data_IF_808818093875
#
_entry.id   IF_808818093875
#
_cell.length_a   1.000
_cell.length_b   1.000
_cell.length_c   1.000
_cell.angle_alpha   90.00
_cell.angle_beta   90.00
_cell.angle_gamma   90.00
#
_symmetry.space_group_name_H-M   'P 1'
#
loop_
_entity.id
_entity.type
_entity.pdbx_description
1 polymer ?
#
# COMPACT_ATOMS: atom_id res chain seq x y z
N UNK A 1 18.96 24.43 78.24
CA UNK A 1 18.81 23.97 76.88
C UNK A 1 17.27 23.42 76.68
N UNK A 2 16.61 24.88 76.11
CA UNK A 2 15.64 24.69 75.60
C UNK A 2 15.57 25.91 75.01
N UNK A 3 15.68 25.95 73.80
CA UNK A 3 16.25 27.39 72.77
C UNK A 3 15.98 26.46 71.10
N UNK A 4 15.33 25.31 70.53
CA UNK A 4 16.15 24.79 69.74
C UNK A 4 14.86 24.26 68.11
N UNK A 5 13.45 24.33 69.21
CA UNK A 5 12.42 23.51 68.58
C UNK A 5 11.15 24.50 67.78
N UNK A 6 11.49 25.73 68.04
CA UNK A 6 10.62 26.67 67.51
C UNK A 6 10.86 26.65 65.93
N UNK A 7 12.15 26.66 65.79
CA UNK A 7 12.22 27.74 64.32
C UNK A 7 12.02 26.35 63.33
N UNK A 8 11.73 25.07 63.68
CA UNK A 8 11.16 24.25 62.47
C UNK A 8 9.60 23.90 62.17
N UNK A 9 8.96 24.57 62.74
CA UNK A 9 7.20 24.43 62.42
C UNK A 9 6.99 25.04 61.53
N UNK A 10 7.71 26.26 61.39
CA UNK A 10 7.26 27.19 59.84
C UNK A 10 7.68 26.67 58.80
N UNK A 11 8.84 26.09 58.57
CA UNK A 11 9.26 25.95 57.49
C UNK A 11 7.92 24.89 56.38
N UNK A 12 7.41 24.38 57.69
CA UNK A 12 6.65 23.30 56.83
C UNK A 12 5.61 23.17 56.48
N UNK A 13 5.20 24.20 57.09
CA UNK A 13 3.65 25.19 56.37
C UNK A 13 4.06 25.85 55.47
N UNK A 14 5.18 26.21 54.88
CA UNK A 14 5.75 26.94 53.79
C UNK A 14 5.65 25.75 52.82
N UNK A 15 6.42 24.32 52.24
CA UNK A 15 6.37 23.38 51.39
C UNK A 15 5.53 23.03 51.65
N UNK A 16 4.63 23.01 52.42
CA UNK A 16 3.13 22.03 52.17
C UNK A 16 2.24 22.62 51.18
N UNK A 17 2.07 24.18 51.23
CA UNK A 17 1.45 25.36 50.61
C UNK A 17 1.83 25.37 49.37
N UNK A 18 2.64 24.69 48.58
CA UNK A 18 3.68 24.62 47.18
C UNK A 18 3.52 23.57 46.48
N UNK A 19 2.97 22.67 47.62
CA UNK A 19 2.89 21.30 46.77
C UNK A 19 1.08 21.10 46.15
N UNK A 20 0.40 22.22 46.67
CA UNK A 20 -1.23 22.27 45.93
C UNK A 20 -1.42 23.35 45.09
N UNK A 21 -0.23 23.42 44.28
CA UNK A 21 -0.11 24.89 43.38
C UNK A 21 -0.04 23.63 41.96
N UNK A 22 -0.11 22.89 42.19
CA UNK A 22 0.49 21.68 40.95
C UNK A 22 -0.68 21.01 40.11
N UNK A 23 -1.92 21.33 40.75
CA UNK A 23 -3.12 20.13 40.08
C UNK A 23 -4.18 21.43 39.86
N UNK A 24 -3.67 22.67 39.13
CA UNK A 24 -4.98 22.97 38.17
C UNK A 24 -4.60 23.36 37.28
N UNK A 25 -4.59 22.40 36.37
CA UNK A 25 -4.47 22.20 34.87
C UNK A 25 -4.88 21.32 34.39
N UNK A 26 -6.38 20.91 34.88
CA UNK A 26 -7.62 20.12 33.33
C UNK A 26 -7.49 21.19 32.76
N UNK A 27 -6.96 21.35 31.69
CA UNK A 27 -7.13 21.46 30.48
C UNK A 27 -8.42 21.90 29.72
N UNK A 28 -9.52 22.02 30.38
CA UNK A 28 -10.80 22.27 29.97
C UNK A 28 -10.73 23.19 28.77
N UNK A 29 -11.12 22.25 27.74
CA UNK A 29 -11.32 23.74 26.18
C UNK A 29 -11.98 24.60 26.82
N UNK A 30 -11.72 25.85 26.32
CA UNK A 30 -12.13 27.09 26.64
C UNK A 30 -12.96 27.30 25.42
N UNK A 31 -14.26 27.60 25.16
CA UNK A 31 -14.64 27.97 24.14
C UNK A 31 -16.14 28.25 24.53
N UNK A 32 -17.32 29.12 23.95
CA UNK A 32 -18.57 29.78 24.47
C UNK A 32 -19.49 29.13 23.05
N UNK A 33 -19.27 29.00 22.04
CA UNK A 33 -20.09 28.62 21.03
C UNK A 33 -19.33 27.60 19.87
N UNK A 34 -20.23 26.70 18.98
CA UNK A 34 -18.82 25.78 18.03
C UNK A 34 -18.42 26.55 17.30
N UNK A 35 -18.83 27.57 16.98
CA UNK A 35 -17.91 29.04 16.14
C UNK A 35 -16.54 29.03 16.39
N UNK A 36 -16.81 29.83 18.10
CA UNK A 36 -15.29 29.55 18.58
C UNK A 36 -14.57 28.26 18.69
N UNK A 37 -14.92 27.52 19.07
CA UNK A 37 -13.95 25.93 19.10
C UNK A 37 -13.92 26.19 17.63
N UNK A 38 -14.03 25.87 16.52
CA UNK A 38 -13.76 25.79 15.29
C UNK A 38 -12.89 26.81 14.68
N UNK A 39 -13.15 28.21 15.21
CA UNK A 39 -12.06 29.34 14.85
C UNK A 39 -10.76 28.80 15.43
N UNK A 40 -11.01 28.68 16.84
CA UNK A 40 -9.35 28.30 17.80
C UNK A 40 -8.71 26.86 16.98
N UNK A 41 -9.50 25.74 16.48
CA UNK A 41 -9.15 24.37 15.88
C UNK A 41 -8.18 24.75 14.84
N UNK A 42 -8.51 25.96 13.50
CA UNK A 42 -8.04 26.27 12.45
C UNK A 42 -6.96 27.45 12.80
N UNK A 43 -6.91 28.32 14.00
CA UNK A 43 -5.31 28.67 14.48
C UNK A 43 -4.73 27.53 14.24
N UNK A 44 -4.86 26.82 15.76
CA UNK A 44 -3.93 25.77 15.67
C UNK A 44 -3.40 24.74 14.98
N UNK A 45 -4.51 24.72 14.18
CA UNK A 45 -4.32 23.61 12.91
C UNK A 45 -2.83 24.24 11.93
N UNK A 46 -3.37 25.42 11.28
CA UNK A 46 -2.57 26.81 10.70
C UNK A 46 -1.01 26.61 11.12
N UNK A 47 -0.97 26.28 12.59
CA UNK A 47 0.21 26.73 13.23
C UNK A 47 0.39 25.34 13.11
N UNK A 48 0.73 23.99 12.41
CA UNK A 48 1.09 22.69 12.77
C UNK A 48 0.89 22.08 14.25
N UNK A 49 -0.09 22.46 14.80
CA UNK A 49 -0.37 22.20 16.50
C UNK A 49 -1.86 20.93 16.07
N UNK A 50 -1.47 19.88 15.59
CA UNK A 50 -2.71 19.10 14.98
C UNK A 50 -3.12 18.57 16.02
N UNK A 51 -2.67 17.81 16.95
CA UNK A 51 -3.07 17.50 18.49
C UNK A 51 -4.07 18.04 19.24
N UNK A 52 -3.44 19.02 19.28
CA UNK A 52 -4.63 20.42 19.95
C UNK A 52 -5.60 21.07 18.91
N UNK A 53 -5.20 20.74 17.71
CA UNK A 53 -6.44 20.86 16.51
C UNK A 53 -7.54 20.02 16.78
N UNK A 54 -7.44 18.60 16.55
CA UNK A 54 -8.25 18.07 17.18
C UNK A 54 -9.59 17.82 18.44
N UNK A 55 -8.42 18.35 19.16
CA UNK A 55 -9.28 18.59 19.97
C UNK A 55 -10.46 19.00 20.60
N UNK A 56 -9.62 20.67 19.61
CA UNK A 56 -11.22 21.47 19.62
C UNK A 56 -11.38 21.23 18.53
N UNK A 57 -11.33 20.54 17.43
CA UNK A 57 -12.76 20.02 16.53
C UNK A 57 -13.64 18.75 16.70
N UNK A 58 -12.83 18.59 17.61
CA UNK A 58 -14.15 17.31 18.35
C UNK A 58 -14.72 18.09 19.29
N UNK A 59 -14.47 19.36 20.22
CA UNK A 59 -15.61 20.27 20.74
C UNK A 59 -16.72 20.50 20.17
N UNK A 60 -16.36 21.42 18.83
CA UNK A 60 -17.63 21.58 17.69
C UNK A 60 -18.94 20.93 18.24
N UNK A 61 -18.36 19.27 18.26
CA UNK A 61 -19.79 18.61 17.93
C UNK A 61 -20.21 18.17 19.16
N UNK A 62 -19.87 19.14 20.54
CA UNK A 62 -20.61 18.90 22.14
C UNK A 62 -21.83 19.55 21.88
N UNK A 63 -21.81 20.71 20.73
CA UNK A 63 -23.36 21.19 19.93
C UNK A 63 -23.96 21.18 19.22
N UNK A 64 -23.83 19.61 19.07
CA UNK A 64 -24.18 18.41 18.04
C UNK A 64 -23.96 18.77 16.75
N UNK A 65 -24.55 17.90 15.31
CA UNK A 65 -24.06 18.05 14.26
C UNK A 65 -25.09 18.92 13.09
N UNK A 66 -25.80 19.40 13.78
CA UNK A 66 -27.20 20.11 13.05
C UNK A 66 -26.43 21.21 12.44
N UNK A 67 -25.15 21.93 13.20
CA UNK A 67 -25.01 22.98 12.87
C UNK A 67 -24.32 23.55 11.58
N UNK A 68 -24.01 24.77 11.10
CA UNK A 68 -23.20 25.34 10.21
C UNK A 68 -21.80 24.62 10.24
N UNK A 69 -21.53 24.87 10.99
CA UNK A 69 -19.80 24.58 11.39
C UNK A 69 -19.84 23.15 11.61
N UNK A 70 -20.57 22.42 11.94
CA UNK A 70 -20.33 20.75 11.63
C UNK A 70 -19.51 20.40 10.88
N UNK A 71 -19.89 20.18 9.92
CA UNK A 71 -19.10 19.68 8.20
C UNK A 71 -17.86 20.43 8.21
N UNK A 72 -17.77 21.46 8.32
CA UNK A 72 -16.04 22.29 8.02
C UNK A 72 -15.46 21.49 9.06
N UNK A 73 -16.21 21.58 10.67
CA UNK A 73 -15.20 20.81 11.90
C UNK A 73 -15.03 19.08 11.43
N UNK A 74 -16.09 18.50 11.03
CA UNK A 74 -15.90 16.99 10.55
C UNK A 74 -14.60 16.96 9.56
N UNK A 75 -14.78 17.42 8.44
CA UNK A 75 -13.66 17.46 7.35
C UNK A 75 -12.56 17.85 7.49
N UNK A 76 -11.95 18.73 8.74
CA UNK A 76 -10.77 19.19 8.81
C UNK A 76 -10.22 18.47 10.58
N UNK A 77 -11.35 17.76 10.77
CA UNK A 77 -10.49 17.02 11.93
C UNK A 77 -9.86 15.49 11.39
N UNK A 78 -10.37 15.29 10.16
CA UNK A 78 -9.94 14.17 9.58
C UNK A 78 -8.55 14.75 9.00
N UNK A 79 -8.65 15.91 8.27
CA UNK A 79 -6.93 15.90 7.67
C UNK A 79 -6.14 16.51 9.19
N UNK A 80 -6.75 17.24 10.21
CA UNK A 80 -6.02 17.12 11.26
C UNK A 80 -5.43 15.51 11.96
N UNK A 81 -5.70 14.58 11.62
CA UNK A 81 -5.48 13.20 11.97
C UNK A 81 -4.73 12.89 11.20
N UNK A 82 -5.13 13.24 9.51
CA UNK A 82 -4.08 12.76 8.87
C UNK A 82 -2.30 13.50 8.73
N UNK A 83 -2.94 14.86 9.26
CA UNK A 83 -1.38 15.76 9.21
C UNK A 83 -0.56 15.56 10.74
N UNK A 84 -1.09 14.63 11.66
CA UNK A 84 -1.34 14.03 12.46
C UNK A 84 -0.24 12.21 12.38
N UNK A 85 -0.50 12.20 11.25
CA UNK A 85 -0.01 10.97 10.88
C UNK A 85 -0.65 9.91 11.50
N UNK A 86 -2.13 10.14 11.96
CA UNK A 86 -2.84 9.13 12.16
C UNK A 86 -3.80 8.22 11.63
N UNK A 87 -3.49 7.83 10.54
CA UNK A 87 -4.10 7.88 8.97
C UNK A 87 -5.23 6.96 9.80
N UNK A 88 -5.47 5.73 10.08
CA UNK A 88 -6.53 5.20 10.29
C UNK A 88 -7.71 6.19 10.68
N UNK A 89 -7.05 6.81 11.72
CA UNK A 89 -8.39 7.66 12.42
C UNK A 89 -8.89 8.99 11.37
N UNK A 90 -8.10 9.14 10.77
CA UNK A 90 -7.89 10.18 9.81
C UNK A 90 -9.18 9.58 8.30
N UNK A 91 -8.67 8.29 8.14
CA UNK A 91 -9.57 7.42 7.11
C UNK A 91 -11.32 7.26 7.81
N UNK A 92 -11.45 7.12 8.85
CA UNK A 92 -12.85 6.96 9.63
C UNK A 92 -13.64 8.08 9.88
N UNK A 93 -13.16 9.60 9.76
CA UNK A 93 -13.34 10.65 9.89
C UNK A 93 -13.67 11.02 8.34
N UNK A 94 -12.78 10.27 7.62
CA UNK A 94 -13.26 10.63 6.17
C UNK A 94 -14.76 10.63 5.29
N UNK A 95 -14.58 8.99 6.11
CA UNK A 95 -15.43 7.85 5.72
C UNK A 95 -16.93 8.53 6.81
N UNK A 96 -17.24 9.14 7.81
CA UNK A 96 -17.78 9.85 8.31
C UNK A 96 -18.50 10.96 8.01
N UNK A 97 -17.38 12.03 7.53
CA UNK A 97 -17.63 13.00 6.26
C UNK A 97 -19.00 12.53 5.42
N UNK A 98 -18.11 11.60 4.89
CA UNK A 98 -18.62 11.33 2.81
C UNK A 98 -20.33 10.67 3.21
N UNK A 99 -20.42 10.35 4.57
CA UNK A 99 -21.74 9.41 5.11
C UNK A 99 -22.69 10.51 5.61
N UNK A 100 -22.23 11.58 6.48
CA UNK A 100 -23.24 12.36 7.27
C UNK A 100 -23.46 13.29 6.10
N UNK A 101 -22.21 14.06 5.54
CA UNK A 101 -22.35 15.15 4.41
C UNK A 101 -22.75 15.04 2.84
N UNK A 102 -23.33 13.70 2.68
CA UNK A 102 -23.27 13.50 0.88
C UNK A 102 -23.47 14.67 0.13
N UNK A 103 -24.23 15.89 0.41
CA UNK A 103 -24.36 16.83 -0.68
C UNK A 103 -23.28 17.83 -0.92
N UNK A 104 -22.31 18.01 0.54
CA UNK A 104 -21.21 18.80 0.28
C UNK A 104 -20.54 18.51 -0.68
N UNK A 105 -20.10 19.90 -1.24
CA UNK A 105 -19.45 19.56 -2.67
C UNK A 105 -17.91 19.13 -2.11
N UNK A 106 -17.39 18.88 -0.78
CA UNK A 106 -16.08 18.47 -0.90
C UNK A 106 -16.11 17.03 -0.45
N UNK A 107 -17.36 16.12 -0.79
CA UNK A 107 -17.50 14.73 -1.12
C UNK A 107 -16.64 13.74 -1.65
N UNK A 108 -16.11 14.55 -2.98
CA UNK A 108 -15.37 13.96 -3.78
C UNK A 108 -13.65 13.82 -3.21
N UNK A 109 -13.43 15.76 -2.68
CA UNK A 109 -11.90 15.43 -1.62
C UNK A 109 -12.04 14.08 -0.45
N UNK A 110 -12.71 14.00 -0.20
CA UNK A 110 -12.54 13.34 1.16
C UNK A 110 -12.82 11.96 0.84
N UNK A 111 -13.37 11.45 -0.28
CA UNK A 111 -12.96 9.85 -0.73
C UNK A 111 -11.57 10.23 -1.24
N UNK A 112 -11.21 10.64 -2.14
CA UNK A 112 -9.63 10.92 -2.65
C UNK A 112 -8.81 10.85 -1.06
N UNK A 113 -8.91 11.54 -0.08
CA UNK A 113 -7.92 11.88 0.91
C UNK A 113 -8.02 10.81 2.05
N UNK A 114 -9.37 10.22 1.72
CA UNK A 114 -9.58 8.88 2.77
C UNK A 114 -8.56 7.49 2.40
N UNK A 115 -8.49 7.73 0.79
CA UNK A 115 -7.64 7.08 -0.22
C UNK A 115 -6.17 7.03 0.06
N UNK A 116 -5.69 8.42 -0.07
CA UNK A 116 -4.35 8.63 0.61
C UNK A 116 -4.03 7.95 2.11
N UNK A 117 -5.18 8.16 3.03
CA UNK A 117 -4.89 7.57 4.45
C UNK A 117 -4.51 6.09 4.56
N UNK A 118 -5.21 4.99 3.39
CA UNK A 118 -4.58 3.71 3.17
C UNK A 118 -3.52 3.65 2.18
N UNK A 119 -3.22 4.68 1.23
CA UNK A 119 -1.89 4.48 1.23
C UNK A 119 -0.54 4.40 1.95
N UNK A 120 -1.14 5.72 2.46
CA UNK A 120 0.34 5.87 4.11
C UNK A 120 0.25 5.17 4.61
N UNK A 121 -0.83 4.18 5.18
CA UNK A 121 -0.63 3.16 5.98
C UNK A 121 -0.07 1.95 4.94
N UNK A 122 -0.47 2.17 3.44
CA UNK A 122 0.68 0.99 2.92
C UNK A 122 1.96 0.38 3.07
N UNK A 123 2.69 -0.75 3.87
CA UNK A 123 3.76 -0.83 4.39
C UNK A 123 4.71 -1.36 3.28
N UNK A 124 6.13 -1.43 3.16
CA UNK A 124 6.95 -2.40 1.93
C UNK A 124 6.52 -3.42 1.74
N UNK A 125 7.11 -3.77 0.76
CA UNK A 125 6.36 -4.98 0.38
C UNK A 125 6.15 -6.12 0.83
N UNK A 126 7.67 -6.64 1.56
CA UNK A 126 7.74 -7.69 2.49
C UNK A 126 6.38 -7.83 3.33
N UNK A 127 6.00 -6.77 3.86
CA UNK A 127 4.76 -7.14 4.79
C UNK A 127 3.47 -6.94 4.41
N UNK A 128 2.37 -7.56 5.08
CA UNK A 128 1.29 -7.98 5.16
C UNK A 128 0.34 -6.21 3.85
N UNK A 129 0.53 -6.69 2.56
CA UNK A 129 -0.46 -6.20 1.69
C UNK A 129 -2.13 -5.56 2.12
N UNK A 130 -2.20 -6.02 3.11
CA UNK A 130 -3.60 -5.61 3.42
C UNK A 130 -4.49 -3.87 3.01
N UNK A 131 -3.55 -3.18 3.38
CA UNK A 131 -3.96 -1.65 3.88
C UNK A 131 -3.14 -1.27 1.84
N UNK A 132 -2.38 -1.86 1.12
CA UNK A 132 -1.54 -1.63 0.06
C UNK A 132 -3.29 -2.00 -1.15
N UNK A 133 -3.91 -3.00 -0.45
CA UNK A 133 -5.08 -3.72 -2.00
C UNK A 133 -6.45 -2.36 -1.19
N UNK A 134 -6.50 -2.08 -0.05
CA UNK A 134 -7.70 -1.14 0.35
C UNK A 134 -7.51 0.15 -0.37
N UNK A 135 -5.92 0.61 -0.25
CA UNK A 135 -6.07 1.87 -1.27
C UNK A 135 -6.09 2.10 -2.39
N UNK A 136 -5.44 0.56 -3.18
CA UNK A 136 -5.86 0.54 -4.70
C UNK A 136 -7.66 0.56 -5.12
N UNK A 137 -8.38 -0.13 -4.12
CA UNK A 137 -9.88 -0.54 -4.32
C UNK A 137 -10.62 0.88 -3.98
N UNK A 138 -10.15 1.89 -2.64
CA UNK A 138 -10.43 3.38 -2.54
C UNK A 138 -10.12 4.36 -3.69
N UNK A 139 -8.65 4.21 -4.02
CA UNK A 139 -8.51 4.96 -5.40
C UNK A 139 -9.38 5.07 -6.22
N UNK A 140 -9.80 3.35 -6.92
CA UNK A 140 -10.74 2.92 -8.00
C UNK A 140 -11.87 3.44 -7.91
N UNK A 141 -12.36 2.98 -6.70
CA UNK A 141 -13.48 3.43 -6.52
C UNK A 141 -13.74 5.13 -6.57
N UNK A 142 -13.36 6.55 -6.11
CA UNK A 142 -12.58 7.49 -6.47
C UNK A 142 -13.01 8.11 -7.95
N UNK A 143 -11.49 7.24 -8.96
CA UNK A 143 -11.93 7.61 -10.25
C UNK A 143 -13.26 7.10 -10.64
N UNK A 144 -14.14 5.88 -10.38
CA UNK A 144 -15.26 5.44 -11.10
C UNK A 144 -16.36 6.57 -11.07
N UNK A 145 -16.02 7.01 -9.80
CA UNK A 145 -17.39 8.34 -9.22
C UNK A 145 -17.61 9.20 -9.95
N UNK A 146 -16.08 9.78 -10.21
CA UNK A 146 -15.88 10.96 -10.16
C UNK A 146 -14.85 10.93 -11.37
N UNK A 147 -14.88 10.99 -12.75
CA UNK A 147 -14.27 10.47 -13.64
C UNK A 147 -13.78 11.82 -14.29
N UNK A 148 -14.02 12.87 -14.09
CA UNK A 148 -14.16 13.96 -14.35
C UNK A 148 -12.97 15.28 -13.23
N UNK A 149 -13.03 14.58 -11.76
CA UNK A 149 -12.22 14.92 -11.19
C UNK A 149 -10.45 15.45 -11.34
N UNK A 150 -10.18 16.62 -11.04
CA UNK A 150 -8.87 17.05 -10.67
C UNK A 150 -7.40 15.95 -10.35
N UNK A 151 -8.01 15.65 -9.57
CA UNK A 151 -7.27 14.00 -8.91
C UNK A 151 -7.10 13.06 -10.10
N UNK A 152 -8.27 12.50 -10.42
CA UNK A 152 -8.07 11.19 -11.31
C UNK A 152 -6.53 10.97 -11.38
N UNK A 153 -5.49 12.00 -12.19
CA UNK A 153 -4.43 11.64 -12.80
C UNK A 153 -3.52 11.11 -11.72
N UNK A 154 -4.08 11.72 -10.63
CA UNK A 154 -3.11 11.72 -9.33
C UNK A 154 -3.49 10.24 -8.92
N UNK A 155 -4.48 9.85 -8.76
CA UNK A 155 -5.37 8.46 -7.83
C UNK A 155 -5.00 7.35 -9.02
N UNK A 156 -4.93 7.80 -10.51
CA UNK A 156 -4.28 6.55 -11.30
C UNK A 156 -2.94 6.64 -11.33
N UNK A 157 -2.04 7.14 -10.51
CA UNK A 157 -0.74 7.43 -10.73
C UNK A 157 -0.16 6.60 -9.07
N UNK A 158 -1.03 6.59 -8.49
CA UNK A 158 -1.10 6.07 -7.06
C UNK A 158 -1.45 4.86 -6.83
N UNK A 159 -2.46 4.68 -7.95
CA UNK A 159 -2.92 2.90 -7.95
C UNK A 159 -1.70 2.58 -8.82
N UNK A 160 -1.07 2.73 -9.94
CA UNK A 160 0.35 2.16 -10.67
C UNK A 160 1.34 2.02 -9.57
N UNK A 161 1.92 3.08 -8.76
CA UNK A 161 2.51 3.10 -7.50
C UNK A 161 2.69 1.72 -6.81
N UNK A 162 0.99 1.32 -6.37
CA UNK A 162 0.73 0.69 -5.34
C UNK A 162 0.82 -1.00 -5.83
N UNK A 163 -0.03 -1.20 -7.38
CA UNK A 163 -0.03 -2.28 -8.40
C UNK A 163 1.59 -2.44 -8.47
N UNK A 164 2.73 -2.06 -8.69
CA UNK A 164 4.03 -2.33 -8.83
C UNK A 164 4.72 -2.74 -7.57
N UNK A 165 4.25 -1.84 -6.18
CA UNK A 165 4.57 -3.14 -5.25
C UNK A 165 4.25 -4.41 -4.71
N UNK A 166 3.09 -4.38 -5.47
CA UNK A 166 2.46 -6.00 -4.97
C UNK A 166 2.69 -6.68 -6.12
N UNK A 167 3.06 -6.48 -7.43
CA UNK A 167 4.19 -7.02 -8.62
C UNK A 167 5.55 -7.18 -8.01
N UNK A 168 6.44 -6.53 -7.29
CA UNK A 168 7.74 -6.75 -6.47
C UNK A 168 7.27 -7.66 -5.64
N UNK A 169 6.46 -8.07 -4.75
CA UNK A 169 6.31 -8.56 -3.67
C UNK A 169 6.15 -10.15 -4.40
N UNK A 170 5.09 -10.28 -5.38
CA UNK A 170 5.05 -11.64 -6.10
C UNK A 170 6.23 -11.86 -6.94
N UNK A 171 6.83 -11.19 -7.84
CA UNK A 171 8.35 -11.52 -8.05
C UNK A 171 9.41 -12.10 -7.09
N UNK A 172 9.72 -11.44 -6.25
CA UNK A 172 10.50 -11.53 -5.09
C UNK A 172 10.04 -13.05 -4.61
N UNK A 173 8.93 -13.23 -4.98
CA UNK A 173 8.10 -14.61 -4.08
C UNK A 173 8.59 -15.90 -5.09
N UNK A 174 8.75 -15.57 -6.22
CA UNK A 174 9.25 -16.19 -7.66
C UNK A 174 10.49 -16.45 -7.42
N UNK A 175 11.69 -15.38 -7.12
CA UNK A 175 12.85 -15.48 -7.42
C UNK A 175 13.24 -16.68 -5.94
N UNK A 176 12.20 -16.50 -4.56
CA UNK A 176 12.92 -17.27 -3.83
C UNK A 176 12.52 -18.70 -4.47
N UNK A 177 10.90 -19.03 -4.72
CA UNK A 177 11.01 -20.60 -5.41
C UNK A 177 12.48 -20.76 -6.53
N UNK A 178 12.71 -19.69 -7.36
CA UNK A 178 13.75 -20.18 -8.10
C UNK A 178 15.07 -20.46 -7.17
N UNK A 179 15.72 -19.56 -6.20
CA UNK A 179 16.83 -19.98 -5.76
C UNK A 179 17.08 -21.01 -4.75
N UNK A 180 15.70 -21.57 -4.74
CA UNK A 180 15.11 -23.29 -3.79
C UNK A 180 15.17 -24.04 -4.93
N UNK A 181 15.17 -24.27 -6.30
CA UNK A 181 15.36 -24.87 -6.96
C UNK A 181 13.95 -25.63 -7.24
N UNK A 182 12.67 -24.78 -7.01
CA UNK A 182 11.27 -25.28 -7.04
C UNK A 182 11.09 -25.03 -8.05
N UNK A 183 11.49 -24.82 -9.35
CA UNK A 183 11.51 -24.30 -10.87
C UNK A 183 10.05 -24.62 -11.17
N UNK A 184 9.11 -25.42 -11.02
CA UNK A 184 7.44 -25.17 -11.18
C UNK A 184 6.92 -24.19 -10.33
N UNK A 185 6.93 -24.03 -9.22
CA UNK A 185 6.52 -23.00 -8.56
C UNK A 185 6.93 -21.74 -9.33
N UNK A 186 8.12 -21.77 -9.42
CA UNK A 186 9.00 -20.13 -9.86
C UNK A 186 8.28 -19.69 -10.91
N UNK A 187 8.27 -20.88 -12.23
CA UNK A 187 7.86 -20.47 -13.35
C UNK A 187 6.59 -19.78 -12.94
N UNK A 188 4.95 -20.79 -12.57
CA UNK A 188 4.12 -20.61 -12.40
C UNK A 188 3.69 -18.98 -11.64
N UNK A 189 4.47 -18.73 -10.98
CA UNK A 189 4.78 -17.53 -9.53
C UNK A 189 5.21 -16.30 -11.05
N UNK A 190 6.11 -16.32 -11.64
CA UNK A 190 6.52 -15.63 -12.49
C UNK A 190 5.68 -15.04 -13.15
N UNK A 191 5.10 -16.15 -13.89
CA UNK A 191 3.90 -16.24 -15.38
C UNK A 191 2.56 -15.13 -14.50
N UNK A 192 2.28 -15.50 -13.27
CA UNK A 192 1.13 -15.05 -12.34
C UNK A 192 1.45 -13.51 -12.36
N UNK A 193 2.95 -13.03 -12.15
CA UNK A 193 2.90 -11.56 -11.62
C UNK A 193 2.91 -10.55 -13.39
N UNK A 194 3.20 -11.68 -14.44
CA UNK A 194 3.17 -10.77 -15.97
C UNK A 194 0.99 -10.52 -15.82
N UNK A 195 0.53 -11.56 -15.86
CA UNK A 195 -1.17 -11.95 -15.63
C UNK A 195 -1.75 -10.84 -14.78
N UNK A 196 -1.09 -10.95 -13.53
CA UNK A 196 -2.30 -10.16 -12.83
C UNK A 196 -1.68 -8.71 -13.18
N UNK A 197 -0.07 -7.89 -13.11
CA UNK A 197 0.76 -6.84 -13.85
C UNK A 197 1.03 -6.44 -14.41
N UNK A 198 0.44 -6.21 -15.82
CA UNK A 198 1.31 -6.70 -17.09
C UNK A 198 2.07 -4.83 -16.97
N UNK A 199 1.30 -4.07 -16.57
CA UNK A 199 0.96 -2.50 -16.83
C UNK A 199 2.10 -1.92 -15.76
N UNK A 200 3.26 -2.77 -14.97
CA UNK A 200 4.27 -2.77 -14.29
C UNK A 200 5.74 -2.78 -14.37
N UNK A 201 6.31 -2.27 -14.03
CA UNK A 201 8.29 -2.30 -14.21
C UNK A 201 8.42 -3.65 -14.07
N UNK A 202 7.38 -4.76 -13.35
CA UNK A 202 7.81 -5.72 -13.57
C UNK A 202 7.64 -7.17 -14.24
N UNK A 203 7.01 -6.95 -15.11
CA UNK A 203 6.19 -7.93 -15.98
C UNK A 203 7.45 -8.39 -17.11
N UNK A 204 7.58 -7.67 -17.68
CA UNK A 204 9.01 -7.93 -18.34
C UNK A 204 10.06 -9.34 -18.16
N UNK A 205 10.70 -8.67 -16.74
CA UNK A 205 11.51 -9.26 -16.09
C UNK A 205 11.00 -10.44 -15.56
N UNK A 206 9.70 -10.52 -15.10
CA UNK A 206 8.80 -11.70 -14.75
C UNK A 206 8.56 -13.11 -15.86
N UNK A 207 8.62 -12.14 -17.00
CA UNK A 207 8.50 -13.44 -18.45
C UNK A 207 9.58 -14.11 -18.69
N UNK A 208 10.57 -12.91 -18.43
CA UNK A 208 12.18 -13.68 -18.45
C UNK A 208 12.56 -14.48 -17.22
N UNK A 209 11.96 -14.68 -16.04
CA UNK A 209 12.05 -15.66 -15.20
C UNK A 209 11.42 -16.86 -15.22
N UNK A 210 10.22 -16.40 -15.71
CA UNK A 210 9.00 -17.80 -15.63
C UNK A 210 10.23 -18.36 -17.07
N UNK A 211 10.55 -18.03 -18.12
CA UNK A 211 11.26 -18.93 -19.66
C UNK A 211 12.42 -19.27 -18.76
N UNK A 212 13.22 -18.98 -17.72
CA UNK A 212 14.26 -19.20 -17.64
C UNK A 212 13.47 -20.84 -16.60
N UNK A 213 12.54 -20.52 -15.63
CA UNK A 213 12.40 -21.66 -14.72
C UNK A 213 11.95 -22.75 -15.67
N UNK A 214 10.84 -22.38 -16.35
CA UNK A 214 10.55 -23.57 -17.37
C UNK A 214 11.69 -24.45 -18.08
N UNK A 215 12.79 -23.87 -18.53
CA UNK A 215 13.68 -24.03 -19.06
C UNK A 215 14.53 -24.98 -17.69
N UNK A 216 14.51 -24.63 -16.72
CA UNK A 216 15.32 -25.31 -16.12
C UNK A 216 13.99 -26.73 -15.15
N UNK A 217 13.00 -26.59 -15.06
CA UNK A 217 11.92 -27.29 -14.83
C UNK A 217 11.77 -28.77 -15.79
N UNK A 218 12.04 -28.15 -17.10
CA UNK A 218 12.43 -29.63 -18.13
C UNK A 218 13.60 -29.78 -18.07
N UNK A 219 14.94 -29.52 -17.77
CA UNK A 219 15.70 -30.20 -17.73
C UNK A 219 16.30 -30.50 -16.60
N UNK A 220 15.30 -30.81 -15.41
CA UNK A 220 15.01 -31.62 -13.91
C UNK A 220 13.55 -32.63 -14.45
N UNK A 221 13.25 -32.84 -15.47
CA UNK A 221 11.88 -33.31 -15.33
C UNK A 221 12.28 -35.01 -16.43
N UNK A 222 11.66 -35.90 -15.55
CA UNK A 222 11.42 -37.08 -16.70
C UNK A 222 11.19 -37.15 -18.19
N UNK A 223 12.19 -37.67 -19.27
CA UNK A 223 12.32 -37.32 -20.15
C UNK A 223 10.92 -36.92 -21.18
N UNK A 224 9.71 -37.87 -20.86
CA UNK A 224 8.39 -38.09 -20.96
C UNK A 224 7.77 -36.38 -21.20
N UNK A 225 8.28 -35.80 -19.75
CA UNK A 225 7.26 -34.48 -19.76
C UNK A 225 8.29 -33.49 -20.31
N UNK A 226 9.58 -33.26 -20.68
CA UNK A 226 10.75 -32.27 -20.92
C UNK A 226 10.20 -31.81 -22.18
N UNK A 227 9.23 -32.13 -23.36
CA UNK A 227 8.86 -31.28 -24.32
C UNK A 227 7.81 -30.28 -23.88
N UNK A 228 6.93 -30.85 -23.32
CA UNK A 228 5.52 -29.33 -21.91
C UNK A 228 6.19 -28.65 -22.48
N UNK A 229 7.17 -28.84 -21.13
CA UNK A 229 7.86 -27.66 -20.50
C UNK A 229 8.87 -26.76 -21.02
N UNK A 230 9.44 -27.21 -22.57
CA UNK A 230 10.35 -26.25 -23.42
C UNK A 230 9.18 -25.36 -23.98
N UNK A 231 8.11 -26.18 -24.84
CA UNK A 231 6.84 -26.08 -25.07
C UNK A 231 6.13 -24.41 -24.42
N UNK A 232 5.90 -24.50 -23.46
CA UNK A 232 5.69 -23.15 -21.97
C UNK A 232 6.77 -22.79 -22.42
N UNK A 233 8.27 -22.64 -22.17
CA UNK A 233 8.92 -21.24 -21.85
C UNK A 233 9.04 -20.65 -23.36
N UNK A 234 8.88 -21.50 -24.76
CA UNK A 234 9.25 -21.09 -25.94
C UNK A 234 7.68 -20.07 -26.54
N UNK A 235 6.62 -20.38 -25.87
CA UNK A 235 5.20 -19.70 -26.05
C UNK A 235 5.13 -18.62 -25.02
N UNK A 236 6.10 -18.60 -24.31
CA UNK A 236 6.59 -17.19 -22.80
C UNK A 236 7.47 -16.34 -23.54
N UNK A 237 8.44 -16.77 -24.67
CA UNK A 237 8.85 -15.92 -25.40
C UNK A 237 8.29 -15.18 -26.95
N UNK A 238 7.73 -15.88 -27.31
CA UNK A 238 6.61 -15.42 -28.36
C UNK A 238 5.78 -14.40 -27.50
N UNK A 239 5.11 -14.38 -26.33
CA UNK A 239 4.41 -13.61 -25.70
C UNK A 239 5.18 -12.40 -25.07
N UNK A 240 6.29 -12.45 -25.08
CA UNK A 240 6.76 -11.38 -24.30
C UNK A 240 7.29 -10.33 -25.81
N UNK A 241 7.68 -11.17 -27.13
CA UNK A 241 8.25 -10.25 -28.16
C UNK A 241 6.63 -9.47 -29.11
N UNK A 242 5.81 -9.90 -28.64
CA UNK A 242 4.20 -9.06 -28.90
C UNK A 242 3.98 -8.28 -28.19
N UNK A 243 4.17 -8.20 -26.54
CA UNK A 243 3.84 -7.43 -25.68
C UNK A 243 5.31 -6.27 -25.57
N UNK A 244 6.25 -6.61 -25.16
CA UNK A 244 7.05 -6.14 -25.12
C UNK A 244 8.48 -5.72 -25.82
N UNK A 245 8.17 -5.70 -27.45
CA UNK A 245 8.79 -5.39 -28.72
C UNK A 245 10.42 -4.81 -28.40
N UNK A 246 10.27 -3.54 -27.36
CA UNK A 246 11.62 -2.37 -27.25
C UNK A 246 12.14 -2.83 -25.57
N UNK A 247 11.56 -4.25 -25.18
CA UNK A 247 12.03 -4.35 -23.71
C UNK A 247 13.74 -4.78 -23.38
N UNK A 248 14.85 -4.31 -22.89
CA UNK A 248 16.09 -4.53 -23.22
C UNK A 248 16.42 -6.09 -22.65
N UNK A 249 15.07 -6.59 -22.52
CA UNK A 249 15.37 -8.01 -22.11
C UNK A 249 15.01 -9.14 -23.01
N UNK A 250 14.89 -8.60 -24.16
CA UNK A 250 14.76 -9.46 -25.66
C UNK A 250 15.97 -10.28 -25.80
N UNK A 251 17.33 -10.08 -25.60
CA UNK A 251 17.80 -10.47 -26.28
C UNK A 251 18.52 -11.63 -25.17
N UNK A 252 17.96 -11.56 -23.82
CA UNK A 252 18.44 -12.49 -22.95
C UNK A 252 16.99 -13.61 -22.88
N UNK A 253 16.20 -13.20 -23.55
CA UNK A 253 14.74 -13.94 -23.54
C UNK A 253 15.08 -15.07 -25.15
N UNK A 254 15.47 -14.62 -26.08
CA UNK A 254 16.30 -14.71 -27.66
C UNK A 254 17.02 -16.32 -27.34
N UNK A 255 18.17 -16.03 -26.19
CA UNK A 255 19.07 -16.85 -25.78
C UNK A 255 18.32 -18.26 -25.30
N UNK A 256 17.43 -17.82 -23.89
CA UNK A 256 16.64 -18.65 -23.54
C UNK A 256 15.85 -19.75 -24.71
N UNK A 257 14.89 -19.21 -25.31
CA UNK A 257 14.17 -20.08 -26.44
C UNK A 257 15.45 -20.23 -27.25
N UNK A 258 15.69 -19.62 -27.71
CA UNK A 258 17.11 -20.92 -28.98
C UNK A 258 17.42 -22.11 -27.75
N UNK A 259 17.74 -21.96 -27.21
CA UNK A 259 18.25 -23.21 -25.68
C UNK A 259 17.26 -23.89 -25.77
N UNK A 260 15.92 -23.67 -25.38
CA UNK A 260 14.44 -24.26 -25.02
C UNK A 260 14.58 -24.70 -26.75
N UNK A 261 14.17 -24.14 -27.87
CA UNK A 261 14.17 -24.83 -29.05
C UNK A 261 15.52 -25.80 -29.46
N UNK A 262 16.35 -25.79 -28.86
CA UNK A 262 17.58 -26.50 -29.44
C UNK A 262 17.54 -28.37 -28.58
N UNK A 263 17.18 -27.87 -27.21
CA UNK A 263 16.77 -29.26 -26.50
C UNK A 263 15.41 -29.89 -26.98
N UNK A 264 14.24 -28.90 -27.04
CA UNK A 264 13.39 -29.52 -28.04
C UNK A 264 13.56 -30.35 -29.23
N UNK A 265 14.57 -29.88 -29.85
CA UNK A 265 14.45 -31.11 -31.28
C UNK A 265 15.57 -31.82 -31.18
N UNK A 266 16.41 -32.15 -29.85
CA UNK A 266 17.22 -33.17 -29.66
C UNK A 266 16.29 -34.06 -29.15
N UNK A 267 15.85 -33.89 -28.36
CA UNK A 267 14.13 -34.72 -27.80
C UNK A 267 13.38 -35.58 -28.84
N UNK A 268 13.02 -34.74 -29.83
CA UNK A 268 12.88 -35.38 -30.98
C UNK A 268 13.43 -36.24 -31.85
N UNK A 269 14.87 -36.05 -31.89
CA UNK A 269 15.58 -36.69 -32.83
C UNK A 269 15.65 -37.92 -31.96
N UNK A 270 15.98 -37.82 -30.93
CA UNK A 270 16.12 -39.39 -30.28
C UNK A 270 15.26 -40.24 -30.00
N UNK A 271 13.85 -39.35 -30.05
CA UNK A 271 12.84 -40.58 -30.30
C UNK A 271 12.81 -41.33 -31.88
N UNK A 272 12.83 -40.32 -32.35
CA UNK A 272 12.80 -41.09 -34.07
C UNK A 272 13.80 -42.07 -34.19
N UNK A 273 14.97 -42.39 -33.29
CA UNK A 273 16.46 -42.67 -33.59
C UNK A 273 15.72 -44.02 -32.68
N UNK A 274 15.29 -44.13 -31.39
CA UNK A 274 14.50 -45.29 -30.42
C UNK A 274 13.39 -45.88 -31.18
N UNK A 275 12.80 -45.64 -32.01
CA UNK A 275 12.05 -46.15 -32.87
C UNK A 275 12.20 -47.01 -34.34
N UNK A 276 13.28 -46.05 -34.57
CA UNK A 276 13.78 -46.87 -35.49
C UNK A 276 14.73 -48.43 -35.16
N UNK A 277 15.06 -48.18 -34.55
CA UNK A 277 16.05 -49.29 -33.69
C UNK A 277 15.05 -50.38 -33.17
N UNK A 278 13.48 -50.35 -32.86
CA UNK A 278 12.73 -50.99 -32.00
C UNK A 278 12.10 -51.93 -33.73
N UNK A 279 12.27 -51.36 -34.63
CA UNK A 279 11.74 -52.06 -36.07
C UNK A 279 13.09 -52.95 -36.68
N UNK A 280 14.11 -53.19 -36.52
CA UNK A 280 15.15 -54.26 -37.04
C UNK A 280 15.31 -55.52 -35.33
#
# INVERSE_FOLDING_TARGET
MLKGIRQIRGAWLLIAGLLLAGCAGSGRLRHASPQEAFERAMALYNQGKYERAIEYFKAVFSYGRAHEWAADAQFYLARAYYQNGEYLLAASEYERFIQIYQIDPRVPQAEYERALCYYKLSPPYEFDQTDTRKAIEAFQLFIDRYPNHELVDEATQRIRELRAKLARKQYEAARLYERRELYEAAAVTYEAVFDTYPDTPWADDALVGAIRAYIAFADQSVRTRQPERYRQAIKLYERMLQIFPDSPLLRTAEALYTRARQRLEQLKNDASLAQGQVQH
#
